data_IF_668000131952
#
_entry.id   IF_668000131952
#
_cell.length_a   1.000
_cell.length_b   1.000
_cell.length_c   1.000
_cell.angle_alpha   90.00
_cell.angle_beta   90.00
_cell.angle_gamma   90.00
#
_symmetry.space_group_name_H-M   'P 1'
#
loop_
_entity.id
_entity.type
_entity.pdbx_description
1 polymer ?
#
# COMPACT_ATOMS: atom_id res chain seq x y z
N UNK A 1 31.27 7.31 33.31
CA UNK A 1 30.64 6.06 32.57
C UNK A 1 29.13 6.98 31.93
N UNK A 2 28.77 7.12 31.37
CA UNK A 2 27.52 7.37 30.53
C UNK A 2 26.55 6.39 29.51
N UNK A 3 25.56 6.02 30.27
CA UNK A 3 24.80 4.49 30.17
C UNK A 3 24.06 5.21 29.45
N UNK A 4 23.86 5.50 27.22
CA UNK A 4 23.16 5.78 26.50
C UNK A 4 22.11 4.43 26.49
N UNK A 5 21.06 4.55 27.07
CA UNK A 5 19.74 3.44 26.19
C UNK A 5 19.42 3.64 24.93
N UNK A 6 19.73 3.16 24.04
CA UNK A 6 19.23 3.22 22.81
C UNK A 6 18.37 2.96 22.84
N UNK A 7 17.09 3.42 22.12
CA UNK A 7 15.58 3.09 21.80
C UNK A 7 15.65 2.90 20.33
N UNK A 8 14.69 1.81 19.52
CA UNK A 8 14.86 1.08 18.69
C UNK A 8 14.91 1.91 17.58
N UNK A 9 15.50 2.94 17.41
CA UNK A 9 15.27 3.87 16.11
C UNK A 9 16.90 4.65 15.55
N UNK A 10 17.77 4.39 15.83
CA UNK A 10 19.01 4.25 15.52
C UNK A 10 20.19 2.97 15.08
N UNK A 11 19.53 2.81 13.92
CA UNK A 11 19.99 1.72 12.94
C UNK A 11 20.05 2.00 11.43
N UNK A 12 20.20 3.32 10.98
CA UNK A 12 20.54 3.70 9.96
C UNK A 12 21.73 4.37 9.38
N UNK A 13 22.46 5.02 10.34
CA UNK A 13 23.58 6.11 10.16
C UNK A 13 24.58 5.46 10.35
N UNK A 14 25.44 3.96 10.44
CA UNK A 14 26.22 3.68 10.65
C UNK A 14 26.91 2.30 9.86
N UNK A 15 26.22 1.73 9.17
CA UNK A 15 27.13 0.87 8.40
C UNK A 15 27.18 0.98 6.80
N UNK A 16 27.15 2.15 6.40
CA UNK A 16 27.61 2.63 4.81
C UNK A 16 28.44 3.22 4.72
N UNK A 17 29.45 2.99 6.03
CA UNK A 17 31.07 3.15 5.80
C UNK A 17 32.38 2.27 5.69
N UNK A 18 31.94 1.07 5.34
CA UNK A 18 33.18 -0.28 5.32
C UNK A 18 33.49 -0.55 4.29
N UNK A 19 33.05 0.31 2.59
CA UNK A 19 33.18 -0.40 1.27
C UNK A 19 34.01 1.05 0.55
N UNK A 20 34.50 1.98 1.37
CA UNK A 20 35.56 2.90 0.62
C UNK A 20 36.03 3.30 1.04
N UNK A 21 37.43 2.36 1.83
CA UNK A 21 38.54 3.21 2.92
C UNK A 21 39.16 3.42 2.14
N UNK A 22 40.46 4.76 1.86
CA UNK A 22 41.32 5.12 0.95
C UNK A 22 41.25 6.29 0.00
N UNK A 23 40.84 7.71 0.18
CA UNK A 23 41.20 8.38 -0.85
C UNK A 23 40.84 9.73 -0.43
N UNK A 24 41.25 10.65 0.27
CA UNK A 24 41.81 12.09 0.80
C UNK A 24 40.49 12.77 1.60
N UNK A 25 40.90 12.67 3.41
CA UNK A 25 41.03 13.67 4.06
C UNK A 25 41.00 15.02 2.94
N UNK A 26 40.32 16.03 3.10
CA UNK A 26 40.76 17.62 2.23
C UNK A 26 39.50 18.44 2.35
N UNK A 27 39.93 19.24 3.30
CA UNK A 27 39.15 20.61 2.93
C UNK A 27 37.87 21.28 2.02
N UNK A 28 37.03 21.83 2.85
CA UNK A 28 36.56 23.01 2.63
C UNK A 28 35.60 23.66 1.35
N UNK A 29 34.40 23.82 1.98
CA UNK A 29 33.10 24.59 1.21
C UNK A 29 33.56 24.63 -0.83
N UNK A 30 32.23 23.73 -1.00
CA UNK A 30 31.03 24.19 -2.05
C UNK A 30 30.27 23.27 -2.61
N UNK A 31 29.24 23.38 -2.31
CA UNK A 31 28.00 23.05 -3.37
C UNK A 31 27.56 21.37 -3.15
N UNK A 32 28.37 20.99 -1.76
CA UNK A 32 27.50 19.42 -1.99
C UNK A 32 25.88 19.77 -1.89
N UNK A 33 24.94 19.61 -2.82
CA UNK A 33 23.53 18.93 -2.79
C UNK A 33 23.20 18.00 -1.57
N UNK A 34 22.74 19.00 -0.45
CA UNK A 34 21.83 18.37 0.54
C UNK A 34 20.65 17.59 -0.28
N UNK A 35 20.82 16.34 -0.34
CA UNK A 35 19.96 15.87 -1.05
C UNK A 35 19.03 15.79 0.60
N UNK A 36 18.20 16.25 0.51
CA UNK A 36 16.87 16.54 1.76
C UNK A 36 16.62 14.60 1.41
N UNK A 37 16.63 14.69 3.09
CA UNK A 37 16.42 12.85 3.14
C UNK A 37 15.03 12.61 2.44
N UNK A 38 15.18 12.00 1.00
CA UNK A 38 13.94 11.39 0.90
C UNK A 38 12.68 10.63 1.17
N UNK A 39 13.65 9.90 2.65
CA UNK A 39 12.97 9.24 3.55
C UNK A 39 12.30 9.57 5.18
N UNK A 40 11.98 11.08 4.72
CA UNK A 40 11.48 11.20 6.37
C UNK A 40 9.67 11.58 5.77
N UNK A 41 9.15 10.43 6.63
CA UNK A 41 7.66 10.22 6.80
C UNK A 41 6.85 11.68 7.23
N UNK A 42 6.35 11.89 6.90
CA UNK A 42 5.57 13.43 7.04
C UNK A 42 3.89 13.01 6.46
N UNK A 43 3.14 12.54 7.55
CA UNK A 43 1.56 11.75 7.21
C UNK A 43 0.73 13.15 6.66
N UNK A 44 1.13 14.28 7.04
CA UNK A 44 0.05 15.53 6.73
C UNK A 44 0.33 16.17 5.54
N UNK A 45 1.95 16.65 5.73
CA UNK A 45 2.44 17.48 4.04
C UNK A 45 3.09 16.40 3.16
N UNK A 46 3.21 15.46 3.57
CA UNK A 46 4.30 14.28 2.08
C UNK A 46 3.63 14.07 0.92
N UNK A 47 4.33 13.87 -0.39
CA UNK A 47 3.68 13.29 -1.42
C UNK A 47 3.66 12.01 -1.18
N UNK A 48 2.37 11.13 -1.35
CA UNK A 48 2.03 9.69 -1.51
C UNK A 48 2.80 9.42 -2.55
N UNK A 49 3.27 8.23 -2.42
CA UNK A 49 3.49 7.26 -3.92
C UNK A 49 3.74 5.98 -3.28
N UNK A 50 3.76 5.06 -4.26
CA UNK A 50 3.52 3.69 -4.34
C UNK A 50 4.77 3.50 -5.42
N UNK A 51 5.96 2.23 -4.71
CA UNK A 51 6.98 1.88 -5.28
C UNK A 51 6.55 0.38 -5.71
N UNK A 52 6.68 -0.09 -6.68
CA UNK A 52 6.90 -1.46 -6.92
C UNK A 52 8.30 -1.75 -7.33
N UNK A 53 8.95 -3.27 -6.44
CA UNK A 53 10.33 -3.55 -7.04
C UNK A 53 10.07 -4.92 -7.37
N UNK A 54 11.32 -5.11 -8.30
CA UNK A 54 11.20 -5.89 -8.95
C UNK A 54 12.49 -7.61 -8.03
N UNK A 55 12.81 -6.65 -7.10
CA UNK A 55 13.83 -7.66 -6.41
C UNK A 55 12.91 -8.51 -5.52
N UNK A 56 11.90 -8.34 -4.76
CA UNK A 56 11.26 -9.15 -3.80
C UNK A 56 9.42 -9.20 -4.45
N UNK A 57 9.45 -7.97 -5.19
CA UNK A 57 8.01 -8.53 -6.12
C UNK A 57 6.76 -7.90 -5.45
N UNK A 58 7.66 -6.63 -4.25
CA UNK A 58 6.26 -6.03 -3.66
C UNK A 58 5.99 -4.77 -4.16
N UNK A 59 4.94 -4.05 -4.06
CA UNK A 59 4.17 -2.56 -3.91
C UNK A 59 4.03 -2.09 -2.25
N UNK A 60 4.76 -1.10 -1.94
CA UNK A 60 4.80 -0.15 -0.99
C UNK A 60 4.26 1.01 -1.20
N UNK A 61 3.45 1.39 -0.45
CA UNK A 61 2.77 2.57 -0.49
C UNK A 61 3.50 3.78 0.86
N UNK A 62 3.92 5.23 0.37
CA UNK A 62 4.36 5.82 1.31
C UNK A 62 3.72 7.12 1.24
N UNK A 63 4.37 7.99 2.39
CA UNK A 63 3.85 9.26 2.68
C UNK A 63 5.07 10.27 3.20
N UNK A 64 6.20 10.60 2.39
CA UNK A 64 7.01 11.56 2.57
C UNK A 64 7.79 12.96 1.98
N UNK A 65 8.19 13.48 2.52
CA UNK A 65 9.06 14.42 1.80
C UNK A 65 9.53 14.52 0.54
N UNK A 66 10.11 13.76 0.06
CA UNK A 66 10.67 12.65 -0.86
C UNK A 66 10.53 11.97 -1.76
N UNK A 67 10.20 12.28 -2.85
CA UNK A 67 9.44 10.74 -3.87
C UNK A 67 10.68 10.66 -4.45
N UNK A 68 11.55 9.03 -4.31
CA UNK A 68 12.54 8.75 -5.17
C UNK A 68 12.40 8.68 -6.63
N UNK A 69 13.30 7.95 -7.36
CA UNK A 69 13.18 8.11 -8.97
C UNK A 69 12.88 6.40 -9.16
N UNK A 70 12.74 6.07 -10.48
CA UNK A 70 13.16 5.25 -10.82
C UNK A 70 14.51 4.55 -11.30
N UNK A 71 15.35 3.64 -11.10
CA UNK A 71 16.13 3.08 -11.08
C UNK A 71 17.01 3.47 -9.76
N UNK A 72 16.37 4.32 -8.53
CA UNK A 72 16.79 4.41 -7.12
C UNK A 72 16.97 3.52 -6.63
N UNK A 73 17.76 3.41 -5.61
CA UNK A 73 17.86 2.35 -4.40
C UNK A 73 16.66 2.99 -3.37
N UNK A 74 15.88 2.44 -2.87
CA UNK A 74 14.75 3.34 -1.80
C UNK A 74 14.29 1.78 -0.75
N UNK A 75 15.08 2.07 0.46
CA UNK A 75 14.57 0.77 1.32
C UNK A 75 15.61 -0.49 1.26
N UNK A 76 16.49 -0.59 0.86
CA UNK A 76 17.24 -1.70 0.26
C UNK A 76 16.98 -2.20 -0.95
N UNK A 77 15.95 -1.77 -1.83
CA UNK A 77 15.47 -2.26 -2.80
C UNK A 77 15.60 -1.41 -3.79
N UNK A 78 15.44 -1.56 -5.25
CA UNK A 78 15.60 -1.25 -6.29
C UNK A 78 14.15 -0.59 -6.74
N UNK A 79 13.96 1.04 -7.05
CA UNK A 79 12.75 1.78 -7.41
C UNK A 79 12.29 1.05 -9.10
N UNK A 80 11.78 0.19 -9.28
CA UNK A 80 11.23 -0.87 -10.60
C UNK A 80 10.41 0.50 -11.34
N UNK A 81 9.25 0.71 -10.25
CA UNK A 81 8.28 1.60 -10.66
C UNK A 81 7.60 2.19 -9.65
N UNK A 82 7.60 3.47 -9.85
CA UNK A 82 7.13 4.70 -9.00
C UNK A 82 5.75 5.36 -9.99
N UNK A 83 4.78 5.34 -8.96
CA UNK A 83 3.86 5.83 -8.85
C UNK A 83 3.10 6.68 -8.21
N UNK A 84 2.18 8.06 -8.27
CA UNK A 84 2.23 9.26 -7.63
C UNK A 84 -0.01 9.86 -7.63
N UNK A 85 -0.44 10.94 -7.00
CA UNK A 85 -1.48 11.19 -7.69
C UNK A 85 -2.79 9.93 -6.61
N UNK A 86 -2.55 9.00 -6.22
CA UNK A 86 -3.44 8.26 -5.86
C UNK A 86 -4.34 8.12 -5.33
N UNK A 87 -3.97 9.45 -4.56
CA UNK A 87 -4.76 9.78 -3.25
C UNK A 87 -6.00 10.76 -4.10
N UNK A 88 -6.16 11.52 -4.91
CA UNK A 88 -7.27 11.65 -5.40
C UNK A 88 -7.59 11.59 -6.45
N UNK A 89 -7.35 10.54 -7.39
CA UNK A 89 -7.90 9.79 -8.50
C UNK A 89 -8.55 8.60 -8.12
N UNK A 90 -9.54 8.51 -9.28
CA UNK A 90 -10.54 7.24 -8.66
C UNK A 90 -10.27 6.63 -10.29
N UNK A 91 -10.27 5.05 -9.75
CA UNK A 91 -10.21 3.99 -11.25
C UNK A 91 -11.01 2.98 -11.41
N UNK A 92 -11.33 2.59 -12.79
CA UNK A 92 -12.30 2.15 -13.45
C UNK A 92 -11.86 1.30 -14.00
N UNK A 93 -12.82 -0.01 -14.67
CA UNK A 93 -12.25 -0.78 -15.50
C UNK A 93 -12.39 -0.33 -16.89
N UNK A 94 -11.41 -0.76 -17.57
CA UNK A 94 -11.22 0.05 -19.12
C UNK A 94 -11.84 -0.49 -20.24
N UNK A 95 -12.65 -1.65 -19.85
CA UNK A 95 -13.78 -2.41 -20.52
C UNK A 95 -14.42 -2.80 -20.16
N UNK A 96 -15.85 -1.91 -19.85
CA UNK A 96 -17.36 -2.57 -19.31
C UNK A 96 -17.59 -3.77 -19.82
N UNK A 97 -16.97 -4.29 -21.40
CA UNK A 97 -17.70 -5.74 -21.72
C UNK A 97 -17.49 -6.92 -20.71
N UNK A 98 -17.08 -7.14 -19.49
CA UNK A 98 -16.71 -8.48 -18.37
C UNK A 98 -16.01 -9.32 -19.52
N UNK A 99 -14.72 -9.18 -20.71
CA UNK A 99 -14.28 -9.78 -21.22
C UNK A 99 -12.79 -9.80 -20.51
N UNK A 100 -11.99 -8.05 -20.18
CA UNK A 100 -11.19 -7.74 -20.10
C UNK A 100 -11.27 -7.25 -18.39
N UNK A 101 -10.68 -7.89 -17.68
CA UNK A 101 -10.82 -7.34 -16.45
C UNK A 101 -9.75 -6.52 -16.11
N UNK A 102 -9.41 -5.61 -17.19
CA UNK A 102 -8.17 -4.40 -16.92
C UNK A 102 -9.24 -3.41 -16.08
N UNK A 103 -7.91 -2.45 -15.45
CA UNK A 103 -8.36 -1.21 -15.03
C UNK A 103 -7.39 0.11 -15.29
N UNK A 104 -7.41 1.13 -15.06
CA UNK A 104 -6.88 2.11 -15.54
C UNK A 104 -5.96 2.28 -14.01
N UNK A 105 -6.39 1.53 -12.93
CA UNK A 105 -5.39 1.66 -11.70
C UNK A 105 -3.89 1.48 -12.50
N UNK A 106 -2.54 2.84 -12.02
CA UNK A 106 -1.48 2.78 -12.65
C UNK A 106 -0.95 1.32 -12.45
N UNK A 107 -0.71 0.36 -11.19
CA UNK A 107 -0.21 -0.56 -11.07
C UNK A 107 -0.84 -1.76 -11.63
N UNK A 108 -1.27 -1.73 -12.46
CA UNK A 108 -2.38 -2.96 -13.03
C UNK A 108 -1.30 -4.04 -13.76
N UNK A 109 -0.23 -3.36 -14.44
CA UNK A 109 0.61 -3.78 -15.30
C UNK A 109 1.04 -5.30 -14.60
N UNK A 110 1.44 -4.51 -13.02
CA UNK A 110 2.27 -5.61 -12.10
C UNK A 110 1.59 -6.19 -11.37
N UNK A 111 0.24 -6.37 -11.60
CA UNK A 111 -0.92 -7.21 -10.70
C UNK A 111 -0.54 -8.72 -10.66
N UNK A 112 -0.15 -9.02 -11.74
CA UNK A 112 0.52 -10.36 -12.07
C UNK A 112 1.91 -10.95 -11.28
N UNK A 113 2.42 -10.32 -11.18
CA UNK A 113 3.91 -10.27 -10.66
C UNK A 113 4.00 -10.11 -9.27
N UNK A 114 3.26 -8.94 -8.59
CA UNK A 114 3.32 -8.69 -7.29
C UNK A 114 2.61 -9.84 -6.37
N UNK A 115 3.68 -9.83 -5.18
CA UNK A 115 3.78 -11.34 -4.18
C UNK A 115 2.87 -10.34 -2.96
N UNK A 116 3.52 -9.13 -2.49
CA UNK A 116 3.05 -8.44 -1.59
C UNK A 116 2.61 -7.19 -1.34
N UNK A 117 1.61 -6.61 -0.71
CA UNK A 117 1.22 -5.29 -0.65
C UNK A 117 1.47 -4.55 0.86
N UNK A 118 2.29 -3.27 0.88
CA UNK A 118 2.03 -3.03 1.93
C UNK A 118 2.08 -1.60 2.17
N UNK A 119 1.39 -0.82 3.20
CA UNK A 119 1.41 0.50 3.35
C UNK A 119 1.96 0.55 4.47
N UNK A 120 2.85 1.60 4.02
CA UNK A 120 4.55 1.23 5.41
C UNK A 120 4.16 2.93 5.58
N UNK A 121 3.49 3.99 5.65
CA UNK A 121 3.58 5.30 6.09
C UNK A 121 1.87 5.38 6.50
N UNK A 122 1.97 5.96 7.41
CA UNK A 122 0.39 6.65 7.87
C UNK A 122 -0.07 7.89 6.89
N UNK A 123 -0.90 8.22 7.28
CA UNK A 123 -1.36 9.63 6.13
C UNK A 123 -1.54 9.64 5.08
N UNK A 124 -1.51 8.28 4.11
CA UNK A 124 -2.00 7.84 2.82
C UNK A 124 -3.99 8.15 3.02
N UNK A 125 -4.33 9.40 2.39
CA UNK A 125 -5.67 8.97 2.47
C UNK A 125 -6.37 9.08 1.12
N UNK A 126 -6.63 8.00 0.45
CA UNK A 126 -7.07 8.08 -0.77
C UNK A 126 -8.61 8.64 -0.66
N UNK A 127 -9.32 9.24 -2.03
CA UNK A 127 -11.08 9.18 -1.98
C UNK A 127 -11.73 8.06 -2.33
N UNK A 128 -10.87 7.29 -3.21
CA UNK A 128 -11.22 5.92 -3.51
C UNK A 128 -10.42 5.23 -3.58
N UNK A 129 -10.59 3.31 -3.50
CA UNK A 129 -9.36 2.23 -3.88
C UNK A 129 -10.51 1.60 -4.63
N UNK A 130 -10.77 1.73 -5.06
CA UNK A 130 -11.74 0.94 -5.77
C UNK A 130 -11.19 0.46 -7.15
N UNK A 131 -10.42 -0.86 -7.64
CA UNK A 131 -10.03 -1.90 -8.41
C UNK A 131 -8.36 -1.47 -7.79
N UNK A 132 -7.66 -0.85 -6.58
CA UNK A 132 -6.54 -0.66 -6.14
C UNK A 132 -5.66 -1.99 -6.24
N UNK A 133 -6.46 -3.18 -5.72
CA UNK A 133 -5.51 -4.42 -5.97
C UNK A 133 -6.23 -5.14 -6.86
N UNK A 134 -7.09 -4.65 -7.55
CA UNK A 134 -7.82 -5.86 -8.71
C UNK A 134 -6.75 -6.65 -9.48
N UNK A 135 -7.21 -7.74 -9.64
CA UNK A 135 -6.44 -9.20 -10.03
C UNK A 135 -4.54 -9.38 -9.60
N UNK A 136 -4.38 -9.57 -8.55
CA UNK A 136 -3.29 -9.49 -7.90
C UNK A 136 -3.29 -11.00 -7.05
N UNK A 137 -3.49 -12.33 -8.12
CA UNK A 137 -3.54 -13.31 -8.11
C UNK A 137 -2.59 -14.26 -7.44
N UNK A 138 -1.06 -13.15 -7.75
CA UNK A 138 0.30 -13.90 -6.77
C UNK A 138 0.47 -12.95 -5.97
N UNK A 139 -0.79 -12.47 -5.74
CA UNK A 139 -0.39 -11.85 -4.04
C UNK A 139 -0.63 -12.36 -2.86
N UNK A 140 0.34 -12.90 -1.82
CA UNK A 140 0.05 -13.85 -0.57
C UNK A 140 -0.03 -12.89 0.70
N UNK A 141 0.24 -11.77 0.91
CA UNK A 141 0.62 -11.06 1.66
C UNK A 141 -0.29 -9.55 1.42
N UNK A 142 -1.04 -8.83 2.38
CA UNK A 142 -1.75 -7.42 1.99
C UNK A 142 -1.74 -6.82 3.46
N UNK A 143 -0.84 -6.32 3.89
CA UNK A 143 -0.84 -5.22 4.89
C UNK A 143 -1.06 -3.73 4.48
N UNK A 144 -2.31 -3.31 4.85
CA UNK A 144 -3.28 -2.34 4.23
C UNK A 144 -3.89 -1.49 5.35
N UNK A 145 -2.84 -2.21 6.90
CA UNK A 145 -3.43 -1.41 8.13
C UNK A 145 -3.44 -0.06 8.49
N UNK A 146 -2.35 0.60 7.60
CA UNK A 146 -2.34 2.16 7.98
C UNK A 146 -3.22 3.01 6.83
N UNK A 147 -3.43 2.32 6.13
CA UNK A 147 -4.71 3.32 5.15
C UNK A 147 -5.53 4.23 5.77
N UNK A 148 -5.22 5.19 5.59
CA UNK A 148 -6.77 6.46 6.11
C UNK A 148 -8.07 6.13 4.88
N UNK A 149 -8.68 5.28 5.99
CA UNK A 149 -10.29 4.87 4.82
C UNK A 149 -11.48 5.62 4.77
N UNK A 150 -11.17 7.09 6.06
CA UNK A 150 -12.29 7.62 6.75
C UNK A 150 -12.80 8.62 5.87
N UNK A 151 -12.08 8.45 4.51
CA UNK A 151 -12.72 9.81 3.56
C UNK A 151 -12.87 8.49 1.99
N UNK A 152 -12.90 7.36 2.46
CA UNK A 152 -13.28 6.46 1.34
C UNK A 152 -14.95 6.36 0.81
N UNK A 153 -14.59 7.16 -0.38
CA UNK A 153 -16.20 6.77 -1.29
C UNK A 153 -16.47 5.21 -1.88
N UNK A 154 -15.58 4.48 -2.04
CA UNK A 154 -15.76 3.59 -2.85
C UNK A 154 -14.52 2.36 -3.15
N UNK A 155 -14.97 1.29 -2.86
CA UNK A 155 -14.19 0.23 -2.68
C UNK A 155 -14.08 -0.80 -3.50
N UNK A 156 -14.54 -0.42 -4.90
CA UNK A 156 -15.23 -1.96 -5.83
C UNK A 156 -14.39 -2.33 -6.19
N UNK A 157 -14.34 -3.90 -6.20
CA UNK A 157 -13.85 -4.21 -6.98
C UNK A 157 -12.12 -4.51 -6.43
N UNK A 158 -11.61 -3.94 -5.12
CA UNK A 158 -10.46 -3.70 -4.47
C UNK A 158 -9.74 -5.13 -4.30
N UNK A 159 -10.35 -6.12 -4.16
CA UNK A 159 -9.24 -7.61 -4.10
C UNK A 159 -10.16 -8.53 -4.88
N UNK A 160 -11.03 -8.24 -6.01
CA UNK A 160 -11.68 -9.02 -6.73
C UNK A 160 -10.39 -9.90 -7.75
N UNK A 161 -10.57 -11.30 -7.48
CA UNK A 161 -9.77 -11.90 -8.15
C UNK A 161 -8.32 -12.47 -7.19
N UNK A 162 -8.34 -12.10 -6.45
CA UNK A 162 -7.01 -12.06 -5.34
C UNK A 162 -6.91 -13.85 -4.61
N UNK A 163 -6.99 -14.80 -5.55
CA UNK A 163 -7.04 -16.47 -4.94
C UNK A 163 -6.17 -16.53 -3.80
N UNK A 164 -4.78 -16.05 -3.64
CA UNK A 164 -3.75 -16.64 -3.24
C UNK A 164 -3.98 -15.75 -1.76
N UNK A 165 -4.48 -15.04 -1.56
CA UNK A 165 -4.36 -14.28 0.05
C UNK A 165 -5.37 -15.38 1.17
N UNK A 166 -4.42 -15.89 2.33
CA UNK A 166 -4.63 -16.78 3.43
C UNK A 166 -5.83 -15.91 4.41
N UNK A 167 -5.14 -14.91 4.84
CA UNK A 167 -5.62 -14.03 5.97
C UNK A 167 -5.41 -12.64 5.00
N UNK A 168 -6.67 -11.46 5.43
CA UNK A 168 -6.53 -10.33 5.87
C UNK A 168 -7.23 -9.68 6.54
N UNK A 169 -6.55 -8.65 7.47
CA UNK A 169 -6.78 -7.83 8.60
C UNK A 169 -7.47 -6.82 7.99
N UNK A 170 -8.50 -6.39 7.79
CA UNK A 170 -9.20 -4.81 7.31
C UNK A 170 -9.98 -4.37 8.75
N UNK A 171 -9.44 -5.00 10.48
CA UNK A 171 -9.76 -4.28 11.27
C UNK A 171 -9.76 -2.31 11.18
N UNK A 172 -9.06 -2.06 10.79
CA UNK A 172 -8.55 -0.70 11.05
C UNK A 172 -9.27 0.01 9.83
N UNK A 173 -10.37 -0.68 9.20
CA UNK A 173 -10.88 0.24 7.77
C UNK A 173 -11.79 1.26 8.97
N UNK A 174 -12.13 2.34 8.48
CA UNK A 174 -13.31 3.24 8.72
C UNK A 174 -13.58 3.19 7.43
N UNK A 175 -14.81 2.47 6.80
CA UNK A 175 -16.02 3.01 5.53
C UNK A 175 -17.08 3.52 5.86
N UNK A 176 -17.29 4.43 7.00
CA UNK A 176 -18.54 5.33 7.45
C UNK A 176 -19.02 5.94 6.31
N UNK A 177 -18.00 6.42 5.25
CA UNK A 177 -18.15 7.61 3.87
C UNK A 177 -18.30 6.37 2.74
N UNK A 178 -18.13 5.16 2.84
CA UNK A 178 -18.38 4.24 1.84
C UNK A 178 -19.20 4.13 1.02
N UNK A 179 -19.96 4.16 0.02
CA UNK A 179 -21.15 4.52 -0.58
C UNK A 179 -21.32 3.18 -1.77
N UNK A 180 -20.01 2.46 -2.17
CA UNK A 180 -19.75 1.78 -3.28
C UNK A 180 -18.94 0.26 -2.88
N UNK A 181 -19.35 -0.79 -3.09
CA UNK A 181 -18.27 -2.21 -2.76
C UNK A 181 -18.69 -2.93 -3.26
N UNK A 182 -19.19 -2.80 -4.88
CA UNK A 182 -19.62 -3.81 -5.55
C UNK A 182 -18.45 -5.12 -5.83
N UNK A 183 -18.79 -5.97 -5.76
CA UNK A 183 -17.59 -7.54 -5.92
C UNK A 183 -16.55 -6.79 -5.18
N UNK A 184 -16.57 -6.41 -3.98
CA UNK A 184 -15.07 -5.80 -3.64
C UNK A 184 -14.28 -7.25 -2.86
N UNK A 185 -14.67 -8.86 -2.98
CA UNK A 185 -14.28 -9.49 -2.58
C UNK A 185 -14.38 -10.95 -3.30
N UNK A 186 -15.05 -10.67 -4.33
CA UNK A 186 -15.77 -11.90 -5.17
C UNK A 186 -14.34 -12.39 -5.87
N UNK A 187 -14.38 -13.65 -6.00
CA UNK A 187 -13.67 -14.80 -6.51
C UNK A 187 -14.38 -15.57 -7.83
N UNK A 188 -13.44 -15.52 -8.78
CA UNK A 188 -13.88 -16.81 -10.18
C UNK A 188 -14.24 -18.10 -9.55
N UNK A 189 -12.89 -18.85 -8.91
CA UNK A 189 -12.51 -20.33 -8.79
C UNK A 189 -11.95 -21.10 -7.41
N UNK A 190 -11.57 -20.21 -6.19
CA UNK A 190 -10.97 -20.72 -5.35
C UNK A 190 -12.05 -22.04 -4.17
N UNK A 191 -11.68 -22.74 -3.78
CA UNK A 191 -12.22 -23.74 -2.69
C UNK A 191 -11.80 -23.72 -1.46
N UNK A 192 -10.99 -22.63 -1.53
CA UNK A 192 -10.72 -22.22 0.38
C UNK A 192 -11.08 -20.83 0.54
N UNK A 193 -11.81 -21.04 1.99
CA UNK A 193 -12.25 -20.51 2.57
C UNK A 193 -11.56 -18.81 2.77
N UNK A 194 -11.24 -17.67 2.49
CA UNK A 194 -10.63 -16.58 2.94
C UNK A 194 -11.24 -15.89 3.64
N UNK A 195 -10.77 -15.80 4.95
CA UNK A 195 -11.47 -15.21 5.92
C UNK A 195 -10.78 -13.62 5.80
N UNK A 196 -11.93 -13.15 5.81
CA UNK A 196 -11.29 -11.28 5.75
C UNK A 196 -12.21 -11.61 7.07
N UNK A 197 -10.98 -10.31 8.03
CA UNK A 197 -11.47 -9.98 9.58
C UNK A 197 -11.95 -8.10 8.99
N UNK A 198 -13.77 -7.44 9.22
CA UNK A 198 -14.17 -6.83 9.72
C UNK A 198 -14.29 -6.30 10.62
N UNK A 199 -13.76 -7.04 11.82
CA UNK A 199 -14.88 -7.13 13.24
C UNK A 199 -14.77 -5.66 14.16
N UNK A 200 -14.21 -4.91 13.81
CA UNK A 200 -13.73 -3.71 14.44
C UNK A 200 -13.77 -2.38 12.88
N UNK A 201 -14.29 -3.13 12.05
CA UNK A 201 -14.88 -1.70 10.66
C UNK A 201 -15.52 -0.84 11.18
N UNK A 202 -15.54 0.40 10.76
CA UNK A 202 -16.69 1.20 10.90
C UNK A 202 -17.27 1.11 9.57
N UNK A 203 -18.64 0.89 9.36
CA UNK A 203 -18.92 0.75 8.32
C UNK A 203 -20.80 1.44 7.79
N UNK A 204 -20.76 2.03 6.73
CA UNK A 204 -21.75 2.75 6.15
C UNK A 204 -23.18 1.60 6.28
N UNK A 205 -24.27 2.84 6.53
CA UNK A 205 -25.40 2.21 6.75
C UNK A 205 -25.95 1.39 5.40
N UNK A 206 -25.19 1.75 4.09
CA UNK A 206 -25.94 1.42 2.92
C UNK A 206 -24.64 0.40 2.61
N UNK A 207 -23.71 0.27 3.41
CA UNK A 207 -22.74 -1.27 3.33
C UNK A 207 -23.51 -2.56 3.97
N UNK A 208 -24.28 -1.92 5.13
CA UNK A 208 -24.29 -3.32 6.07
C UNK A 208 -25.73 -3.53 5.30
N UNK A 209 -26.23 -3.15 4.36
CA UNK A 209 -27.64 -3.10 3.82
C UNK A 209 -27.68 -3.83 2.79
N UNK A 210 -26.22 -3.51 1.90
CA UNK A 210 -25.89 -4.42 0.78
C UNK A 210 -25.93 -6.32 0.32
N UNK A 211 -25.36 -6.67 1.94
CA UNK A 211 -24.79 -7.89 1.59
C UNK A 211 -23.22 -8.23 1.32
N UNK A 212 -22.32 -7.89 2.14
CA UNK A 212 -21.38 -8.54 1.76
C UNK A 212 -21.18 -9.88 1.21
N UNK A 213 -21.32 -10.03 -0.24
CA UNK A 213 -21.36 -11.46 -0.85
C UNK A 213 -20.13 -12.28 -0.57
N UNK A 214 -19.57 -11.98 0.65
CA UNK A 214 -17.87 -12.53 0.97
C UNK A 214 -18.46 -14.03 1.71
N UNK A 215 -18.77 -14.70 1.01
CA UNK A 215 -18.46 -16.08 1.75
C UNK A 215 -16.74 -16.16 2.25
N UNK A 216 -16.95 -15.92 3.84
CA UNK A 216 -15.96 -16.16 4.67
C UNK A 216 -15.45 -14.99 5.70
N UNK A 217 -16.46 -13.78 5.43
CA UNK A 217 -16.68 -12.41 6.27
C UNK A 217 -17.06 -12.54 7.56
N UNK A 218 -15.81 -12.86 8.83
CA UNK A 218 -17.16 -12.83 10.04
C UNK A 218 -16.92 -11.66 10.35
N UNK A 219 -18.16 -10.93 11.21
CA UNK A 219 -18.62 -9.98 11.70
C UNK A 219 -18.67 -10.69 12.81
N UNK A 220 -18.24 -9.98 14.09
CA UNK A 220 -18.96 -10.09 15.26
C UNK A 220 -19.73 -8.47 15.68
N UNK A 221 -20.49 -8.47 15.67
CA UNK A 221 -21.75 -7.66 15.47
C UNK A 221 -21.60 -7.26 17.28
N UNK A 222 -21.20 -6.05 17.66
CA UNK A 222 -21.20 -5.50 18.66
C UNK A 222 -22.15 -4.53 18.73
N UNK A 223 -23.80 -4.69 19.84
CA UNK A 223 -24.17 -4.13 19.62
C UNK A 223 -24.16 -2.80 20.40
#
# INVERSE_FOLDING_TARGET
>A
MVILIAGPWVSSAIRNQFNTVAGAIGSGTTGENFYEPEDIPDPENGTAFAVYSEDDHSLMFYKRRGVPKVGDMFNYRKVTALYTGFETDRYTPIDYNYSNDATNAPWYSRSSDCRSVSVVDGGIKPISISFWFHQFKNCISFDVSKLDTSSVSGIEHIFYNCGNVRDLDLSTWDLSHCVTAVSAFAYRHSHIAIIWNLSNSVLSPRLISSHMDAIGCSQTATT
#
